data_IF_356282503133
#
_entry.id   IF_356282503133
#
_cell.length_a   1.000
_cell.length_b   1.000
_cell.length_c   1.000
_cell.angle_alpha   90.00
_cell.angle_beta   90.00
_cell.angle_gamma   90.00
#
_symmetry.space_group_name_H-M   'P 1'
#
loop_
_entity.id
_entity.type
_entity.pdbx_description
1 polymer ?
#
# COMPACT_ATOMS: atom_id res chain seq x y z
N UNK A 1 -6.16 2.45 22.59
CA UNK A 1 -4.52 2.39 22.15
C UNK A 1 -4.75 1.49 20.34
N UNK A 2 -5.25 1.82 19.61
CA UNK A 2 -5.41 1.33 18.75
C UNK A 2 -5.66 2.17 17.37
N UNK A 3 -5.77 3.85 17.59
CA UNK A 3 -6.74 4.45 17.33
C UNK A 3 -5.48 5.17 15.95
N UNK A 4 -4.17 5.30 15.38
CA UNK A 4 -3.85 6.01 15.25
C UNK A 4 -3.92 5.10 13.53
N UNK A 5 -3.69 3.73 13.26
CA UNK A 5 -3.64 3.68 12.20
C UNK A 5 -4.84 3.47 11.07
N UNK A 6 -5.95 3.03 12.27
CA UNK A 6 -7.01 3.22 11.59
C UNK A 6 -8.10 4.46 11.22
N UNK A 7 -7.54 5.80 12.13
CA UNK A 7 -7.97 6.91 12.29
C UNK A 7 -7.19 7.75 10.62
N UNK A 8 -6.00 7.16 10.36
CA UNK A 8 -5.48 7.59 8.76
C UNK A 8 -6.09 6.60 7.93
N UNK A 9 -6.69 5.50 7.94
CA UNK A 9 -7.10 4.69 7.08
C UNK A 9 -8.71 4.90 6.49
N UNK A 10 -9.09 5.50 8.10
CA UNK A 10 -10.95 6.48 7.37
C UNK A 10 -10.43 7.27 6.76
N UNK A 11 -9.29 8.14 7.04
CA UNK A 11 -9.03 9.58 6.28
C UNK A 11 -8.96 8.70 4.89
N UNK A 12 -7.76 8.05 4.30
CA UNK A 12 -7.53 7.95 3.06
C UNK A 12 -8.97 7.43 2.50
N UNK A 13 -9.87 6.50 3.49
CA UNK A 13 -10.95 5.92 2.54
C UNK A 13 -11.89 6.72 2.23
N UNK A 14 -12.18 7.95 2.89
CA UNK A 14 -13.14 8.99 2.87
C UNK A 14 -12.51 9.91 1.77
N UNK A 15 -11.07 9.84 1.29
CA UNK A 15 -10.86 10.79 0.30
C UNK A 15 -10.79 9.80 -0.77
N UNK A 16 -10.77 8.89 -0.60
CA UNK A 16 -10.96 7.97 -1.90
C UNK A 16 -12.39 7.92 -2.39
N UNK A 17 -13.36 7.77 -1.64
CA UNK A 17 -14.90 7.89 -1.71
C UNK A 17 -15.35 8.97 -2.61
N UNK A 18 -14.34 10.41 -1.71
CA UNK A 18 -14.95 11.44 -2.24
C UNK A 18 -14.33 12.23 -4.02
N UNK A 19 -13.25 11.41 -3.90
CA UNK A 19 -12.05 12.52 -5.13
C UNK A 19 -11.40 11.16 -6.05
N UNK A 20 -11.71 9.45 -5.61
CA UNK A 20 -11.21 8.68 -6.62
C UNK A 20 -12.10 7.33 -6.30
N UNK A 21 -13.65 7.20 -6.77
CA UNK A 21 -14.08 6.70 -6.54
C UNK A 21 -13.93 5.23 -6.80
N UNK A 22 -13.51 4.99 -8.24
CA UNK A 22 -12.86 4.04 -9.33
C UNK A 22 -12.20 3.03 -8.18
N UNK A 23 -11.15 4.26 -7.34
CA UNK A 23 -10.28 3.57 -6.38
C UNK A 23 -10.51 2.70 -5.05
N UNK A 24 -12.09 3.55 -4.59
CA UNK A 24 -12.47 3.51 -4.02
C UNK A 24 -13.43 1.98 -3.90
N UNK A 25 -13.82 1.66 -5.41
CA UNK A 25 -14.57 0.45 -5.71
C UNK A 25 -13.43 -0.44 -5.67
N UNK A 26 -12.39 -0.42 -5.62
CA UNK A 26 -11.08 -1.63 -5.34
C UNK A 26 -10.96 -2.32 -3.99
N UNK A 27 -11.41 -1.19 -3.14
CA UNK A 27 -11.80 -1.88 -2.07
C UNK A 27 -12.18 -3.19 -1.84
N UNK A 28 -11.92 -4.51 -1.52
CA UNK A 28 -12.65 -5.43 -1.30
C UNK A 28 -13.43 -5.39 0.12
N UNK A 29 -14.44 -6.38 0.15
CA UNK A 29 -15.16 -6.68 1.21
C UNK A 29 -14.16 -7.17 2.68
N UNK A 30 -14.30 -6.57 4.39
CA UNK A 30 -13.37 -7.24 4.90
C UNK A 30 -13.14 -8.57 5.39
N UNK A 31 -12.12 -9.49 5.56
CA UNK A 31 -11.45 -10.69 5.94
C UNK A 31 -12.20 -10.91 6.87
N UNK A 32 -12.53 -12.52 6.75
CA UNK A 32 -13.07 -13.11 7.79
C UNK A 32 -11.69 -12.97 9.04
N UNK A 33 -11.86 -13.04 10.68
CA UNK A 33 -11.20 -13.18 11.54
C UNK A 33 -10.78 -14.81 11.39
N UNK A 34 -11.54 -15.92 10.44
CA UNK A 34 -10.46 -17.06 10.49
C UNK A 34 -9.81 -16.90 9.61
N UNK A 35 -10.22 -16.04 8.56
CA UNK A 35 -8.47 -16.18 7.29
C UNK A 35 -7.85 -15.62 7.85
N UNK A 36 -7.64 -13.98 8.57
CA UNK A 36 -6.82 -13.56 8.85
C UNK A 36 -5.86 -14.18 10.17
N UNK A 37 -6.33 -15.14 10.93
CA UNK A 37 -6.16 -16.09 11.78
C UNK A 37 -5.07 -17.54 10.88
N UNK A 38 -5.32 -17.32 10.06
CA UNK A 38 -4.99 -18.46 9.05
C UNK A 38 -3.80 -18.17 8.43
N UNK A 39 -4.03 -16.77 7.48
CA UNK A 39 -2.61 -16.09 7.38
C UNK A 39 -1.86 -15.94 8.26
N UNK A 40 -1.92 -15.60 9.46
CA UNK A 40 -1.11 -15.12 10.26
C UNK A 40 -0.47 -16.92 11.00
N UNK A 41 -0.93 -18.15 10.66
CA UNK A 41 -0.50 -18.97 11.37
C UNK A 41 0.21 -19.78 9.56
N UNK A 42 0.14 -19.25 8.58
CA UNK A 42 0.86 -19.60 7.54
C UNK A 42 2.05 -19.19 7.23
N UNK A 43 2.10 -17.78 7.95
CA UNK A 43 3.60 -16.73 8.08
C UNK A 43 4.48 -17.23 9.04
N UNK A 44 4.01 -18.06 10.00
CA UNK A 44 4.69 -18.07 11.21
C UNK A 44 4.90 -17.01 11.72
N UNK A 45 4.34 -16.06 12.11
CA UNK A 45 4.81 -14.86 13.14
C UNK A 45 3.41 -14.47 13.58
N UNK A 46 3.77 -13.78 14.93
CA UNK A 46 2.41 -12.51 15.17
C UNK A 46 2.48 -11.43 14.74
N UNK A 47 1.51 -11.40 13.99
CA UNK A 47 1.19 -9.77 13.80
C UNK A 47 1.03 -8.39 15.09
N UNK A 48 1.43 -7.63 14.57
CA UNK A 48 0.31 -6.40 15.50
C UNK A 48 -1.42 -5.99 15.21
N UNK A 49 -1.82 -5.67 16.05
CA UNK A 49 -3.14 -5.56 16.45
C UNK A 49 -3.68 -4.99 14.86
N UNK A 50 -2.78 -3.69 14.91
CA UNK A 50 -3.14 -3.20 13.79
C UNK A 50 -2.81 -3.05 12.69
N UNK A 51 -2.03 -4.00 12.13
CA UNK A 51 -2.24 -5.31 10.94
C UNK A 51 -2.62 -6.02 10.29
N UNK A 52 -3.45 -6.51 11.30
CA UNK A 52 -4.85 -7.44 11.44
C UNK A 52 -5.73 -6.88 11.34
N UNK A 53 -6.01 -5.32 11.39
CA UNK A 53 -7.34 -4.44 11.86
C UNK A 53 -7.56 -4.06 10.64
N UNK A 54 -6.07 -4.00 9.67
CA UNK A 54 -6.33 -3.58 8.00
C UNK A 54 -7.25 -4.91 7.26
N UNK A 55 -6.72 -5.96 7.41
CA UNK A 55 -7.40 -6.76 6.75
C UNK A 55 -8.80 -6.85 7.36
N UNK A 56 -9.13 -6.81 8.37
CA UNK A 56 -10.54 -6.97 8.96
C UNK A 56 -11.14 -5.91 8.50
N UNK A 57 -10.61 -4.59 7.84
CA UNK A 57 -11.72 -3.90 7.07
C UNK A 57 -11.27 -3.96 5.90
N UNK A 58 -10.48 -4.55 5.29
CA UNK A 58 -10.82 -4.92 3.57
C UNK A 58 -10.01 -5.65 3.94
N UNK A 59 -10.15 -6.79 3.22
CA UNK A 59 -9.29 -8.19 2.25
C UNK A 59 -8.49 -7.95 0.86
N UNK A 60 -7.54 -6.37 1.30
CA UNK A 60 -6.94 -5.98 0.13
C UNK A 60 -7.82 -5.13 -0.76
N UNK A 61 -7.46 -4.83 -1.96
CA UNK A 61 -7.76 -4.11 -3.16
C UNK A 61 -7.55 -5.22 -4.29
N UNK A 62 -8.35 -5.13 -5.04
CA UNK A 62 -8.06 -5.73 -6.87
C UNK A 62 -8.95 -5.19 -7.61
N UNK A 63 -7.74 -5.13 -8.82
CA UNK A 63 -7.40 -3.80 -10.24
C UNK A 63 -9.00 -4.55 -10.83
N UNK A 64 -9.62 -3.64 -11.77
CA UNK A 64 -10.15 -3.61 -12.72
C UNK A 64 -10.21 -2.67 -13.79
N UNK A 65 -11.12 -3.47 -14.88
CA UNK A 65 -11.03 -2.95 -16.45
C UNK A 65 -11.57 -1.31 -16.04
N UNK A 66 -11.34 -0.14 -16.67
CA UNK A 66 -11.64 1.49 -15.92
C UNK A 66 -11.96 1.69 -17.64
N UNK A 67 -13.47 2.11 -17.51
CA UNK A 67 -14.33 2.91 -18.86
C UNK A 67 -13.49 3.86 -18.96
N UNK A 68 -12.91 3.98 -20.15
CA UNK A 68 -12.45 5.60 -20.81
C UNK A 68 -11.12 5.43 -20.91
N UNK A 69 -10.36 4.22 -20.18
CA UNK A 69 -8.72 3.54 -20.33
C UNK A 69 -8.52 2.58 -21.38
N UNK A 70 -8.20 3.00 -22.60
CA UNK A 70 -8.25 2.43 -23.81
C UNK A 70 -6.99 1.77 -23.74
N UNK A 71 -6.08 2.13 -22.90
CA UNK A 71 -4.57 1.33 -22.87
C UNK A 71 -4.33 0.32 -21.91
N UNK A 72 -5.29 0.52 -20.55
CA UNK A 72 -5.37 -0.34 -19.65
C UNK A 72 -4.00 -0.41 -18.62
N UNK A 73 -3.86 1.08 -18.13
CA UNK A 73 -2.42 1.74 -17.77
C UNK A 73 -3.07 1.99 -16.52
N UNK A 74 -4.36 2.39 -16.04
CA UNK A 74 -4.70 3.05 -14.63
C UNK A 74 -5.27 1.95 -14.09
N UNK A 75 -4.58 1.57 -13.02
CA UNK A 75 -4.75 0.38 -12.02
C UNK A 75 -5.57 1.03 -10.99
N UNK A 76 -7.24 1.19 -10.11
CA UNK A 76 -8.02 1.11 -9.35
C UNK A 76 -7.39 1.28 -7.78
N UNK A 77 -6.61 -0.02 -7.96
CA UNK A 77 -5.62 -0.65 -6.75
C UNK A 77 -4.66 -0.11 -6.30
N UNK A 78 -3.81 0.58 -6.99
CA UNK A 78 -2.61 1.00 -6.72
C UNK A 78 -2.33 2.58 -5.86
N UNK A 79 -3.38 2.62 -5.36
CA UNK A 79 -4.10 3.80 -3.97
C UNK A 79 -2.88 4.37 -3.39
N UNK A 80 -2.34 3.24 -2.59
CA UNK A 80 -1.19 3.65 -1.30
C UNK A 80 0.19 3.54 -1.88
N UNK A 81 0.29 4.99 -2.72
CA UNK A 81 1.51 5.34 -3.17
C UNK A 81 2.15 4.64 -4.34
N UNK A 82 1.02 4.44 -5.15
CA UNK A 82 1.59 3.15 -6.63
C UNK A 82 1.30 1.76 -5.85
N UNK A 83 1.18 1.18 -4.75
CA UNK A 83 0.80 0.00 -4.71
C UNK A 83 -0.13 -0.07 -4.47
N UNK A 84 -0.08 -1.70 -4.14
CA UNK A 84 -1.79 -2.41 -4.24
C UNK A 84 -1.87 -2.92 -2.85
N UNK A 85 -2.84 -2.06 -1.91
CA UNK A 85 -3.43 -3.35 -0.73
C UNK A 85 -3.38 -4.67 -0.94
N UNK A 86 -2.67 -5.60 -0.43
CA UNK A 86 -2.56 -6.45 -0.99
C UNK A 86 -3.58 -7.63 -0.34
N UNK A 87 -4.50 -8.30 -1.37
CA UNK A 87 -5.52 -9.54 -0.57
C UNK A 87 -4.93 -10.26 0.75
N UNK A 88 -4.86 -11.25 1.32
CA UNK A 88 -4.20 -12.15 2.30
C UNK A 88 -3.86 -13.16 1.67
N UNK A 89 -4.65 -13.67 0.91
CA UNK A 89 -3.68 -15.04 0.04
C UNK A 89 -2.30 -14.69 -0.51
N UNK A 90 -2.27 -13.28 -1.41
CA UNK A 90 -1.42 -12.93 -1.78
C UNK A 90 -0.21 -12.38 -0.55
N UNK A 91 -0.78 -11.43 0.36
CA UNK A 91 0.49 -11.34 1.17
C UNK A 91 0.99 -12.55 1.76
N UNK A 92 0.43 -13.65 2.48
CA UNK A 92 0.97 -15.06 2.42
C UNK A 92 1.52 -15.69 1.38
N UNK A 93 1.68 -15.03 0.15
CA UNK A 93 2.27 -15.91 -1.02
C UNK A 93 3.37 -14.96 -1.14
N UNK A 94 3.63 -13.82 -1.48
CA UNK A 94 4.44 -12.35 -1.12
C UNK A 94 5.49 -13.10 0.15
N UNK A 95 4.82 -12.84 1.27
CA UNK A 95 5.89 -13.70 2.34
C UNK A 95 6.54 -14.83 2.37
N UNK A 96 5.68 -16.13 1.76
CA UNK A 96 6.77 -17.27 1.46
C UNK A 96 7.78 -17.13 0.39
N UNK A 97 7.62 -16.18 -0.79
CA UNK A 97 8.44 -16.60 -1.72
C UNK A 97 9.83 -15.34 -1.44
N UNK A 98 9.69 -14.38 -0.14
CA UNK A 98 11.02 -13.41 -0.46
C UNK A 98 11.50 -13.70 1.17
N UNK A 99 10.61 -14.39 2.10
CA UNK A 99 11.41 -14.72 3.53
C UNK A 99 12.49 -16.36 3.33
N UNK A 100 12.87 -16.65 2.35
CA UNK A 100 13.76 -17.65 2.32
C UNK A 100 15.41 -17.21 2.37
N UNK A 101 15.81 -17.59 3.59
CA UNK A 101 17.26 -17.29 3.88
C UNK A 101 18.70 -17.22 3.04
N UNK A 102 18.39 -17.72 1.61
CA UNK A 102 19.32 -18.37 0.64
C UNK A 102 19.14 -17.51 -0.53
N UNK A 103 17.78 -17.42 -1.30
CA UNK A 103 17.23 -17.05 -2.29
C UNK A 103 15.95 -16.13 -2.32
N UNK A 104 15.76 -15.56 -1.14
CA UNK A 104 14.69 -14.33 -0.79
C UNK A 104 15.26 -13.40 -0.87
N UNK A 105 14.75 -12.11 -1.64
CA UNK A 105 15.62 -10.99 -1.63
C UNK A 105 14.86 -9.72 0.38
N UNK A 106 14.24 -10.59 0.89
CA UNK A 106 14.25 -10.49 2.55
C UNK A 106 14.78 -11.07 3.35
N UNK A 107 14.65 -12.39 2.87
CA UNK A 107 16.01 -13.38 3.67
C UNK A 107 15.34 -13.64 5.40
N UNK A 108 14.62 -13.36 5.78
CA UNK A 108 13.85 -13.54 7.39
C UNK A 108 12.56 -13.62 7.17
N UNK A 109 11.78 -14.33 8.21
CA UNK A 109 10.60 -14.62 8.10
C UNK A 109 9.82 -13.23 9.37
N UNK A 110 10.73 -12.49 9.89
CA UNK A 110 9.98 -11.26 10.94
C UNK A 110 9.47 -9.92 10.53
N UNK A 111 8.45 -10.52 9.36
CA UNK A 111 8.17 -9.23 8.49
C UNK A 111 6.43 -9.71 7.69
N UNK A 112 5.90 -9.03 7.51
CA UNK A 112 4.59 -9.39 7.06
C UNK A 112 4.80 -8.04 5.87
N UNK A 113 3.94 -8.44 4.18
CA UNK A 113 3.87 -7.37 3.59
C UNK A 113 2.60 -7.04 3.75
N UNK A 114 2.37 -5.31 3.49
CA UNK A 114 1.40 -4.47 3.54
C UNK A 114 0.47 -4.51 2.13
N UNK A 115 1.74 -3.63 1.01
CA UNK A 115 1.67 -3.38 -0.27
C UNK A 115 2.07 -4.06 -1.26
N UNK A 116 2.14 -3.95 -2.49
CA UNK A 116 2.72 -4.49 -3.52
C UNK A 116 2.48 -3.78 -4.72
N UNK A 117 3.42 -4.17 -5.76
CA UNK A 117 3.46 -3.59 -7.07
C UNK A 117 2.58 -5.48 -7.86
N UNK A 118 1.94 -5.11 -9.01
CA UNK A 118 1.30 -6.35 -9.75
C UNK A 118 2.62 -7.22 -10.17
N UNK A 119 3.34 -6.85 -10.75
CA UNK A 119 4.72 -7.75 -10.57
C UNK A 119 5.34 -8.35 -9.48
N UNK A 120 4.82 -8.12 -8.69
CA UNK A 120 5.91 -8.31 -7.05
C UNK A 120 7.16 -7.65 -6.72
N UNK A 121 7.38 -6.74 -7.47
CA UNK A 121 8.48 -6.00 -7.64
C UNK A 121 9.12 -5.14 -6.35
N UNK A 122 8.03 -4.91 -5.76
CA UNK A 122 8.60 -4.30 -4.31
C UNK A 122 7.03 -3.71 -4.18
N UNK A 123 7.22 -3.67 -2.91
CA UNK A 123 5.64 -2.96 -1.48
C UNK A 123 6.74 -2.53 -0.39
N UNK A 124 5.42 -2.18 0.42
CA UNK A 124 5.79 -2.19 1.91
C UNK A 124 5.68 -3.16 2.69
N UNK A 125 6.21 -3.44 3.97
CA UNK A 125 5.95 -4.21 4.53
C UNK A 125 6.27 -3.56 6.34
N UNK A 126 5.76 -4.30 7.13
CA UNK A 126 5.86 -4.31 8.64
C UNK A 126 6.56 -5.38 9.22
N UNK A 127 7.97 -4.83 10.21
CA UNK A 127 9.06 -5.78 10.92
C UNK A 127 7.78 -6.39 11.89
N UNK A 128 7.96 -7.63 12.75
CA UNK A 128 7.11 -8.09 13.37
C UNK A 128 8.05 -8.68 13.99
N UNK A 129 9.53 -8.90 14.33
CA UNK A 129 10.20 -10.08 15.24
C UNK A 129 11.68 -8.97 15.55
N UNK A 130 12.42 -9.19 16.49
CA UNK A 130 13.53 -8.62 16.55
C UNK A 130 13.23 -7.09 17.09
N UNK A 131 15.07 -5.91 17.23
CA UNK A 131 14.64 -5.08 17.47
C UNK A 131 13.78 -3.95 17.05
N UNK A 132 13.53 -4.49 14.95
CA UNK A 132 13.08 -3.31 14.33
C UNK A 132 11.52 -3.61 14.52
N UNK A 133 10.72 -4.60 15.38
CA UNK A 133 9.67 -4.91 15.31
C UNK A 133 8.55 -3.79 15.70
N UNK A 134 7.35 -3.67 14.52
CA UNK A 134 6.57 -2.24 14.45
C UNK A 134 7.45 -1.73 13.87
N UNK A 135 7.86 -1.92 12.73
CA UNK A 135 8.21 -0.67 11.92
C UNK A 135 8.01 -0.94 10.72
N UNK A 136 7.64 0.18 10.12
CA UNK A 136 7.90 0.07 8.39
C UNK A 136 8.94 0.16 7.90
N UNK A 137 9.14 -1.08 6.48
CA UNK A 137 10.03 -1.01 5.56
C UNK A 137 9.34 -1.15 4.85
N UNK A 138 10.46 -1.32 3.36
CA UNK A 138 10.16 -1.68 2.06
C UNK A 138 10.52 -2.81 1.92
N UNK A 139 10.08 -3.97 0.93
CA UNK A 139 10.75 -5.16 0.44
C UNK A 139 10.72 -4.80 -0.84
N UNK A 140 11.81 -5.44 -1.66
CA UNK A 140 11.68 -5.40 -3.27
C UNK A 140 12.41 -6.98 -3.70
N UNK A 141 11.97 -7.14 -4.69
CA UNK A 141 12.61 -8.29 -5.20
C UNK A 141 14.26 -8.79 -6.03
N UNK A 142 14.74 -7.39 -6.23
CA UNK A 142 16.39 -7.00 -6.41
C UNK A 142 17.16 -6.59 -5.44
N UNK A 143 16.27 -5.96 -4.35
CA UNK A 143 16.86 -5.10 -3.53
C UNK A 143 16.76 -5.53 -1.87
N UNK A 144 17.68 -5.76 -1.29
CA UNK A 144 17.42 -6.04 0.28
C UNK A 144 16.42 -4.76 0.99
N UNK A 145 15.82 -5.82 1.81
CA UNK A 145 14.75 -5.17 2.48
C UNK A 145 15.38 -4.05 3.27
N UNK A 146 14.62 -2.51 3.66
CA UNK A 146 15.05 -0.97 3.96
C UNK A 146 14.13 -0.86 4.97
N UNK A 147 14.07 -0.49 6.15
CA UNK A 147 13.36 0.32 6.85
C UNK A 147 13.12 1.82 6.67
N UNK A 148 12.40 2.20 6.48
CA UNK A 148 11.81 3.99 6.36
C UNK A 148 12.22 4.84 7.61
N UNK A 149 12.94 5.87 7.29
CA UNK A 149 13.57 6.86 8.23
C UNK A 149 12.53 7.88 8.65
N UNK A 150 11.45 7.93 7.70
CA UNK A 150 10.34 9.54 7.63
C UNK A 150 9.23 8.78 8.21
N UNK A 151 8.37 7.52 8.01
CA UNK A 151 7.66 7.41 8.24
C UNK A 151 7.59 5.91 9.12
N UNK A 152 8.06 5.62 10.41
CA UNK A 152 8.45 4.26 10.87
C UNK A 152 7.87 3.24 11.17
N UNK A 153 6.64 3.59 11.62
CA UNK A 153 5.08 2.86 11.92
C UNK A 153 4.18 2.65 11.07
N UNK A 154 3.18 2.02 10.90
CA UNK A 154 2.19 1.61 10.26
C UNK A 154 0.95 2.53 9.99
N UNK A 155 0.82 3.16 11.17
CA UNK A 155 0.24 4.35 11.76
C UNK A 155 0.93 5.59 10.91
N UNK A 156 1.70 5.95 11.09
CA UNK A 156 3.00 7.15 10.46
C UNK A 156 2.88 6.81 9.21
N UNK A 157 2.96 5.73 8.36
CA UNK A 157 3.16 5.77 6.78
C UNK A 157 1.70 5.90 6.20
N UNK A 158 0.56 5.61 7.11
CA UNK A 158 -0.58 6.02 6.77
C UNK A 158 -1.60 7.29 7.10
N UNK A 159 -0.72 7.80 7.46
CA UNK A 159 -0.68 9.23 8.16
C UNK A 159 0.06 10.23 6.71
N UNK A 160 1.38 9.50 6.59
CA UNK A 160 1.80 10.61 5.24
C UNK A 160 0.85 9.90 4.02
N UNK A 161 0.41 8.88 3.93
CA UNK A 161 -0.41 8.52 2.62
C UNK A 161 -1.56 9.67 3.02
N UNK A 162 -2.32 9.93 3.78
CA UNK A 162 -3.41 10.74 4.13
C UNK A 162 -3.18 12.05 3.54
N UNK A 163 -1.94 12.93 4.19
CA UNK A 163 -1.51 14.08 4.14
C UNK A 163 -1.12 13.98 2.63
N UNK A 164 -0.39 13.13 2.11
CA UNK A 164 -0.13 13.54 0.76
C UNK A 164 -1.04 14.02 0.12
N UNK A 165 -2.23 12.85 0.03
CA UNK A 165 -3.96 12.93 -0.62
C UNK A 165 -4.28 14.30 -0.32
N UNK A 166 -4.32 15.25 1.12
CA UNK A 166 -5.16 15.97 1.41
C UNK A 166 -4.45 17.36 1.54
N UNK A 167 -3.43 17.50 1.09
CA UNK A 167 -2.82 18.60 1.50
C UNK A 167 -1.30 18.57 0.43
N UNK A 168 -0.90 17.84 -0.14
CA UNK A 168 0.04 17.85 -1.38
C UNK A 168 1.51 17.78 -0.66
N UNK A 169 1.68 17.30 0.86
CA UNK A 169 2.37 17.45 1.69
C UNK A 169 3.17 16.24 2.59
N UNK A 170 4.20 16.33 3.11
CA UNK A 170 4.64 15.12 3.72
C UNK A 170 5.68 14.05 3.35
N UNK A 171 5.80 13.27 4.07
CA UNK A 171 7.05 12.41 3.75
C UNK A 171 7.17 11.77 2.16
N UNK A 172 5.98 11.64 2.21
CA UNK A 172 5.48 10.50 0.67
C UNK A 172 5.67 11.90 -0.31
N UNK A 173 4.71 12.75 -0.31
CA UNK A 173 5.01 14.08 -1.77
C UNK A 173 6.37 14.45 -2.11
N UNK A 174 7.38 14.59 -0.60
CA UNK A 174 8.69 15.17 -1.56
C UNK A 174 9.66 14.03 -1.86
N UNK A 175 8.71 13.24 -2.20
CA UNK A 175 9.88 11.64 -3.05
C UNK A 175 9.90 11.90 -4.34
N UNK A 176 10.58 11.85 -5.13
CA UNK A 176 11.39 11.84 -6.49
C UNK A 176 10.15 12.64 -7.38
N UNK A 177 9.55 13.60 -6.48
CA UNK A 177 8.25 14.40 -7.31
C UNK A 177 7.36 13.83 -7.96
N UNK A 178 7.32 12.88 -7.69
CA UNK A 178 5.55 12.05 -7.86
C UNK A 178 4.99 12.14 -6.71
N UNK A 179 3.43 12.63 -6.97
CA UNK A 179 2.44 13.30 -6.44
C UNK A 179 0.88 12.56 -7.00
N UNK A 180 -0.02 12.61 -5.75
CA UNK A 180 -1.28 12.24 -6.58
C UNK A 180 -2.31 13.11 -6.95
N UNK A 181 -2.41 12.54 -7.68
CA UNK A 181 -3.20 12.76 -8.94
C UNK A 181 -4.49 12.01 -9.59
N UNK A 182 -5.74 12.55 -10.02
CA UNK A 182 -7.11 11.89 -10.16
C UNK A 182 -7.13 11.62 -11.78
N UNK A 183 -6.91 10.55 -12.12
CA UNK A 183 -7.45 9.59 -13.74
C UNK A 183 -8.44 8.62 -14.30
N UNK A 184 -9.71 9.36 -14.51
CA UNK A 184 -10.83 8.66 -14.47
C UNK A 184 -11.52 7.81 -13.28
N UNK A 185 -11.94 8.74 -12.17
CA UNK A 185 -12.00 8.18 -11.05
C UNK A 185 -11.20 8.07 -10.42
N UNK A 186 -9.86 7.31 -10.58
CA UNK A 186 -8.69 6.45 -9.94
C UNK A 186 -8.00 7.35 -9.26
N UNK A 187 -7.15 7.26 -8.36
CA UNK A 187 -5.96 7.93 -7.47
C UNK A 187 -4.46 7.12 -8.30
N UNK A 188 -4.01 8.05 -8.85
CA UNK A 188 -2.56 7.97 -9.59
C UNK A 188 -1.72 8.58 -8.81
N UNK A 189 -0.26 8.26 -9.08
CA UNK A 189 0.91 8.57 -8.15
C UNK A 189 1.85 9.05 -9.22
N UNK A 190 2.09 9.97 -9.96
CA UNK A 190 2.38 10.62 -11.37
C UNK A 190 3.93 11.59 -10.67
N UNK A 191 4.82 11.69 -11.43
CA UNK A 191 5.83 12.49 -11.89
C UNK A 191 5.15 14.12 -12.75
N UNK A 192 4.90 15.07 -12.57
CA UNK A 192 4.32 16.02 -13.69
C UNK A 192 5.21 16.38 -14.60
N UNK A 193 6.13 16.08 -14.38
CA UNK A 193 7.46 16.76 -14.80
C UNK A 193 8.41 15.53 -15.71
N UNK A 194 7.66 13.98 -15.79
CA UNK A 194 8.11 13.33 -16.42
C UNK A 194 7.11 12.47 -17.19
N UNK A 195 7.41 11.80 -18.64
CA UNK A 195 5.96 11.09 -19.44
C UNK A 195 5.77 10.58 -18.64
N UNK A 196 4.29 10.51 -18.33
CA UNK A 196 3.15 9.73 -17.59
C UNK A 196 3.08 8.60 -17.89
N UNK A 197 2.92 7.78 -17.18
CA UNK A 197 2.98 6.52 -16.95
C UNK A 197 1.69 5.94 -17.05
N UNK A 198 1.05 6.74 -17.44
CA UNK A 198 -0.85 6.93 -17.72
C UNK A 198 -0.92 7.41 -19.43
N UNK A 199 -1.54 6.80 -20.14
CA UNK A 199 -1.63 8.01 -21.81
C UNK A 199 -3.30 8.74 -21.21
N UNK A 200 -4.30 8.13 -20.09
CA UNK A 200 -5.10 8.66 -19.88
C UNK A 200 -4.82 9.90 -19.51
N UNK A 201 -6.11 10.75 -19.70
CA UNK A 201 -5.49 12.43 -18.95
C UNK A 201 -5.64 12.35 -17.40
N UNK A 202 -4.87 13.11 -16.26
CA UNK A 202 -4.75 13.21 -15.50
C UNK A 202 -4.41 14.37 -14.86
N UNK A 203 -4.59 14.27 -13.75
CA UNK A 203 -4.58 15.97 -13.22
C UNK A 203 -4.07 15.58 -11.60
N UNK A 204 -2.71 16.64 -11.30
CA UNK A 204 -2.61 16.32 -9.99
C UNK A 204 -3.63 17.37 -8.83
N UNK A 205 -3.54 16.78 -7.72
CA UNK A 205 -4.58 16.71 -6.88
C UNK A 205 -4.30 18.53 -6.01
N UNK A 206 -2.78 18.39 -5.94
CA UNK A 206 -2.52 20.04 -5.72
C UNK A 206 -1.58 20.49 -6.32
N UNK A 207 -1.40 20.88 -7.64
CA UNK A 207 -0.89 21.64 -8.62
C UNK A 207 -0.21 22.67 -8.62
N UNK A 208 -0.34 23.33 -7.22
CA UNK A 208 0.24 24.39 -7.50
C UNK A 208 1.35 24.34 -5.98
N UNK A 209 2.06 22.95 -5.57
CA UNK A 209 2.49 22.77 -4.76
C UNK A 209 3.83 22.42 -5.11
#
# INVERSE_FOLDING_TARGET
MNDESLAAWDRVEDWLKANAPCSYASLRPPAGPERVAAAQARMGVTWPREVAALWLRHDGAEGFEVDGDEEGEVDPAKFLAGYTFLPLDEAVRVHAARSDPDTGAVGCTGWVPLSGADDDYAGEMVVVDGPDAGRMGRWSATDRARLHGAYTTLGGYLTAVAEALETGTGPLADRDGVVPGVSLGCLVWQNPRAVSAVDAPWEPVHPDR
#
